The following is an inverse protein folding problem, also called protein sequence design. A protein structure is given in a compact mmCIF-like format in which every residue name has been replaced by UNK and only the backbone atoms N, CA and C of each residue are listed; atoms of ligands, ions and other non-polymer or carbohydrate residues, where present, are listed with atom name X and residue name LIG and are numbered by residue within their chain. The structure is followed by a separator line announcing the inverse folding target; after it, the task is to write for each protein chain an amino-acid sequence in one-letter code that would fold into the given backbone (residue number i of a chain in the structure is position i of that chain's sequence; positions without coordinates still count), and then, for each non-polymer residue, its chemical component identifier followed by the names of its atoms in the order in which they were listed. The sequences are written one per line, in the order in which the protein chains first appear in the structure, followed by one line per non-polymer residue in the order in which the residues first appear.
data_IF_465990220154
#
_entry.id   IF_465990220154
#
_cell.length_a   1.000
_cell.length_b   1.000
_cell.length_c   1.000
_cell.angle_alpha   90.00
_cell.angle_beta   90.00
_cell.angle_gamma   90.00
#
_symmetry.space_group_name_H-M   'P 1'
#
loop_
_entity.id
_entity.type
_entity.pdbx_description
1 polymer ?
#
# COMPACT_ATOMS: atom_id res chain seq x y z
N UNK A 1 -4.64 28.91 -25.46
CA UNK A 1 -4.89 27.89 -24.48
C UNK A 1 -3.83 27.04 -24.16
N UNK A 2 -2.97 26.27 -23.60
CA UNK A 2 -2.09 25.50 -22.89
C UNK A 2 -2.36 24.77 -22.17
N UNK A 3 -2.30 23.14 -22.82
CA UNK A 3 -2.25 22.03 -21.96
C UNK A 3 -1.41 21.21 -21.40
N UNK A 4 -1.45 20.82 -20.37
CA UNK A 4 -0.65 20.25 -19.92
C UNK A 4 -0.77 18.79 -19.20
N UNK A 5 0.10 18.24 -19.63
CA UNK A 5 0.09 16.38 -19.55
C UNK A 5 1.12 15.93 -17.96
N UNK A 6 0.77 15.33 -17.49
CA UNK A 6 1.94 14.66 -16.79
C UNK A 6 1.58 13.01 -16.62
N UNK A 7 2.82 12.65 -16.79
CA UNK A 7 3.07 11.07 -16.65
C UNK A 7 4.34 10.25 -15.79
N UNK A 8 3.97 9.43 -14.82
CA UNK A 8 4.94 9.03 -14.21
C UNK A 8 5.50 7.82 -14.97
N UNK A 9 7.22 7.96 -14.87
CA UNK A 9 7.86 7.29 -15.75
C UNK A 9 7.65 5.74 -15.79
N UNK A 10 7.74 5.23 -14.19
CA UNK A 10 7.50 4.02 -13.57
C UNK A 10 6.22 3.46 -13.57
N UNK A 11 5.57 4.25 -13.59
CA UNK A 11 3.98 3.97 -12.85
C UNK A 11 3.34 4.40 -11.44
N UNK A 12 2.80 4.29 -10.57
CA UNK A 12 2.11 4.69 -9.77
C UNK A 12 2.52 4.59 -8.65
N UNK A 13 3.55 3.67 -8.15
CA UNK A 13 4.03 3.08 -6.82
C UNK A 13 5.23 2.92 -6.39
N UNK A 14 6.17 3.30 -6.07
CA UNK A 14 7.21 3.93 -5.18
C UNK A 14 7.23 3.60 -3.92
N UNK A 15 9.01 3.16 -3.80
CA UNK A 15 9.13 2.87 -2.00
C UNK A 15 9.62 4.11 -1.43
N UNK A 16 9.81 4.34 -0.13
CA UNK A 16 10.49 5.37 0.80
C UNK A 16 11.93 5.04 0.29
N UNK A 17 12.70 6.22 -0.14
CA UNK A 17 13.85 6.48 -0.41
C UNK A 17 13.90 6.39 -2.01
N UNK A 18 12.88 6.07 -2.46
CA UNK A 18 12.97 5.79 -4.40
C UNK A 18 12.82 7.30 -5.15
N UNK A 19 13.78 7.52 -6.24
CA UNK A 19 13.13 9.07 -7.16
C UNK A 19 12.13 8.42 -7.74
N UNK A 20 11.13 9.39 -7.72
CA UNK A 20 10.07 9.84 -8.65
C UNK A 20 10.60 10.53 -9.71
N UNK A 21 9.76 10.32 -10.89
CA UNK A 21 10.33 10.26 -12.33
C UNK A 21 8.94 11.13 -13.11
N UNK A 22 8.42 12.16 -13.39
CA UNK A 22 7.05 12.95 -14.01
C UNK A 22 7.61 13.30 -14.82
N UNK A 23 7.51 13.12 -16.32
CA UNK A 23 7.03 13.53 -17.47
C UNK A 23 5.66 14.74 -17.38
N UNK A 24 6.56 15.93 -17.64
CA UNK A 24 5.60 17.22 -17.61
C UNK A 24 5.43 17.78 -18.72
N UNK A 25 4.55 17.56 -20.13
CA UNK A 25 4.42 18.48 -21.32
C UNK A 25 3.70 19.35 -21.43
N UNK A 26 3.82 20.45 -21.58
CA UNK A 26 3.24 21.88 -22.33
C UNK A 26 3.07 21.68 -23.84
N UNK A 27 1.90 21.63 -23.81
CA UNK A 27 1.51 21.54 -25.47
C UNK A 27 0.10 23.06 -25.53
N UNK A 28 0.89 23.81 -26.84
CA UNK A 28 -0.34 24.39 -27.27
C UNK A 28 -0.76 23.64 -28.56
N UNK A 29 -2.13 23.60 -28.81
CA UNK A 29 -2.74 22.88 -29.38
C UNK A 29 -2.74 23.66 -31.37
N UNK A 30 -2.26 23.00 -32.27
CA UNK A 30 -3.10 23.36 -33.23
C UNK A 30 -4.13 24.32 -33.69
N UNK A 31 -4.36 25.67 -33.83
CA UNK A 31 -5.29 26.40 -34.09
C UNK A 31 -6.42 25.72 -35.25
N UNK A 32 -7.71 26.01 -34.90
CA UNK A 32 -8.04 25.04 -36.07
C UNK A 32 -8.47 26.12 -37.15
N UNK A 33 -8.50 25.56 -38.14
CA UNK A 33 -8.26 26.45 -39.46
C UNK A 33 -9.00 27.43 -39.91
N UNK A 34 -9.10 28.21 -39.04
CA UNK A 34 -10.50 29.29 -39.73
C UNK A 34 -10.11 30.65 -38.49
N UNK A 35 -9.06 30.83 -38.32
CA UNK A 35 -8.17 31.63 -37.28
C UNK A 35 -6.83 32.24 -37.66
N UNK A 36 -7.53 33.52 -38.66
CA UNK A 36 -6.14 33.96 -39.19
C UNK A 36 -5.63 35.29 -38.46
N UNK A 37 -4.71 35.06 -37.66
CA UNK A 37 -3.99 36.05 -36.34
C UNK A 37 -3.58 37.04 -37.21
N UNK A 38 -4.40 38.49 -36.51
CA UNK A 38 -3.64 39.65 -37.18
C UNK A 38 -2.30 40.34 -36.52
N UNK A 39 -1.96 39.74 -35.64
CA UNK A 39 -0.37 39.97 -34.98
C UNK A 39 0.31 39.01 -35.18
N UNK A 40 1.78 39.33 -34.87
CA UNK A 40 2.70 38.19 -34.24
C UNK A 40 2.59 37.72 -32.86
N UNK A 41 2.06 38.29 -32.17
CA UNK A 41 2.07 37.96 -31.01
C UNK A 41 1.06 37.24 -30.43
N UNK A 42 0.25 36.95 -31.62
CA UNK A 42 -1.02 36.31 -30.76
C UNK A 42 -0.87 34.99 -31.64
N UNK A 43 -0.07 34.75 -32.10
CA UNK A 43 0.40 33.26 -32.33
C UNK A 43 0.63 32.14 -31.79
N UNK A 44 1.38 33.13 -30.37
CA UNK A 44 2.25 32.04 -29.18
C UNK A 44 1.24 32.53 -27.58
N UNK A 45 1.32 30.94 -27.45
CA UNK A 45 0.80 31.30 -25.95
C UNK A 45 1.82 31.37 -25.03
N UNK A 46 1.96 31.78 -24.03
CA UNK A 46 2.81 32.31 -22.53
C UNK A 46 1.83 31.84 -21.72
N UNK A 47 3.39 30.91 -20.77
CA UNK A 47 2.99 30.76 -19.15
C UNK A 47 4.44 31.18 -19.00
N UNK A 48 3.99 32.19 -18.04
CA UNK A 48 5.20 32.68 -16.81
C UNK A 48 6.06 31.97 -15.97
N UNK A 49 5.20 30.54 -15.69
CA UNK A 49 6.60 29.69 -14.63
C UNK A 49 5.22 28.54 -14.77
N UNK A 50 6.40 27.43 -14.15
CA UNK A 50 6.07 26.29 -13.67
C UNK A 50 6.73 25.77 -12.77
N UNK A 51 6.27 24.81 -11.63
CA UNK A 51 7.13 24.09 -10.64
C UNK A 51 6.12 22.99 -10.14
N UNK A 52 7.06 22.05 -10.34
CA UNK A 52 6.45 21.04 -9.25
C UNK A 52 7.10 20.62 -7.96
N UNK A 53 6.14 20.13 -7.05
CA UNK A 53 6.53 19.38 -5.94
C UNK A 53 5.96 18.09 -5.55
N UNK A 54 6.50 17.32 -4.35
CA UNK A 54 6.03 16.24 -3.80
C UNK A 54 5.61 16.83 -2.62
N UNK A 55 4.25 16.07 -1.90
CA UNK A 55 3.68 16.16 -0.96
C UNK A 55 2.93 15.12 -0.48
N UNK A 56 3.14 14.60 1.18
CA UNK A 56 2.04 14.11 1.52
C UNK A 56 0.77 14.73 2.55
N UNK A 57 -0.15 14.33 2.45
CA UNK A 57 -1.24 14.71 3.38
C UNK A 57 -1.97 13.50 3.94
N UNK A 58 -2.09 13.90 5.43
CA UNK A 58 -2.75 13.05 6.19
C UNK A 58 -3.94 14.04 6.87
N UNK A 59 -4.86 12.81 6.55
CA UNK A 59 -6.39 13.07 7.08
C UNK A 59 -5.73 12.10 8.41
N UNK A 60 -7.48 12.96 9.43
CA UNK A 60 -7.74 12.00 10.61
C UNK A 60 -8.83 12.18 10.94
N UNK A 61 -9.52 11.04 11.27
CA UNK A 61 -10.73 11.00 11.92
C UNK A 61 -11.36 11.38 12.67
N UNK A 62 -11.66 12.90 13.10
CA UNK A 62 -11.45 13.33 14.32
C UNK A 62 -12.64 12.52 15.67
N UNK A 63 -13.53 11.86 14.99
CA UNK A 63 -13.91 10.90 15.91
C UNK A 63 -13.02 10.26 16.92
N UNK A 64 -11.88 9.73 16.09
CA UNK A 64 -10.98 8.41 16.96
C UNK A 64 -9.51 9.14 16.97
N UNK A 65 -9.25 10.15 16.48
CA UNK A 65 -7.80 10.99 16.61
C UNK A 65 -7.90 12.38 17.34
N UNK A 66 -7.26 13.02 18.39
CA UNK A 66 -7.22 14.26 18.74
C UNK A 66 -6.29 14.50 17.64
N UNK A 67 -6.63 15.71 17.17
CA UNK A 67 -6.45 16.28 15.91
C UNK A 67 -5.75 17.96 16.59
N UNK A 68 -5.62 17.71 17.76
CA UNK A 68 -5.34 19.30 17.94
C UNK A 68 -3.55 19.80 18.48
N UNK A 69 -2.80 18.57 18.82
CA UNK A 69 -1.55 18.38 18.78
C UNK A 69 -0.58 18.05 17.28
N UNK A 70 -1.41 17.52 16.62
CA UNK A 70 -0.73 17.45 14.80
C UNK A 70 -1.09 18.84 14.04
N UNK A 71 -1.88 19.59 14.71
CA UNK A 71 -1.59 20.97 13.76
C UNK A 71 -0.76 21.79 14.66
N UNK A 72 -0.08 21.40 15.64
CA UNK A 72 1.17 22.13 15.93
C UNK A 72 2.71 22.00 14.88
N UNK A 73 2.86 20.24 14.83
CA UNK A 73 3.79 19.86 14.36
C UNK A 73 3.49 20.17 12.53
N UNK A 74 2.41 20.27 12.15
CA UNK A 74 2.28 20.28 10.82
C UNK A 74 2.11 21.46 10.24
N UNK A 75 2.05 22.64 11.23
CA UNK A 75 2.42 24.59 10.77
C UNK A 75 3.95 24.61 10.76
N UNK A 76 5.32 23.66 11.65
CA UNK A 76 6.26 23.72 11.40
C UNK A 76 7.19 23.31 10.23
N UNK A 77 5.95 21.94 10.03
CA UNK A 77 6.87 21.89 8.35
C UNK A 77 6.31 22.15 6.84
N UNK A 78 4.74 23.11 7.57
CA UNK A 78 4.72 24.18 6.07
C UNK A 78 5.43 25.57 6.12
N UNK A 79 5.85 25.49 7.28
CA UNK A 79 6.73 27.03 7.39
C UNK A 79 8.24 26.82 6.28
N UNK A 80 8.67 25.36 5.57
CA UNK A 80 9.90 25.23 5.48
C UNK A 80 9.60 25.60 4.24
N UNK A 81 8.56 25.98 3.58
CA UNK A 81 8.02 26.52 2.30
C UNK A 81 8.83 28.45 2.21
N UNK A 82 10.41 28.47 1.97
CA UNK A 82 10.31 30.02 1.70
C UNK A 82 9.71 30.60 0.40
N UNK A 83 8.64 30.10 -0.11
CA UNK A 83 8.18 30.26 -1.25
C UNK A 83 6.66 30.38 -1.13
N UNK A 84 6.24 31.91 -1.73
CA UNK A 84 4.64 31.64 -2.09
C UNK A 84 3.82 30.05 -2.59
N UNK A 85 4.47 29.48 -3.26
CA UNK A 85 4.14 28.31 -4.07
C UNK A 85 3.46 27.45 -2.69
N UNK A 86 2.31 27.22 -2.27
CA UNK A 86 1.51 26.44 -1.21
C UNK A 86 0.50 26.02 -1.72
N UNK A 87 0.47 25.03 -2.50
CA UNK A 87 -0.33 24.23 -3.25
C UNK A 87 -0.99 23.30 -2.38
N UNK A 88 -0.15 22.86 -1.19
CA UNK A 88 -0.88 22.00 0.03
C UNK A 88 -2.00 22.95 0.24
N UNK A 89 -2.20 24.23 0.85
CA UNK A 89 -3.10 25.09 1.62
C UNK A 89 -4.76 24.73 0.87
N UNK A 90 -4.74 23.83 -0.28
CA UNK A 90 -6.29 23.91 -0.93
C UNK A 90 -6.57 22.76 -0.57
N UNK A 91 -5.68 21.92 0.48
CA UNK A 91 -6.45 20.22 0.45
C UNK A 91 -6.46 20.05 2.01
N UNK A 92 -7.72 19.25 2.20
CA UNK A 92 -7.96 18.77 3.22
C UNK A 92 -6.81 18.24 4.12
N UNK A 93 -6.56 17.96 5.41
CA UNK A 93 -5.56 17.61 6.26
C UNK A 93 -4.61 18.58 6.86
N UNK A 94 -3.54 17.50 7.50
CA UNK A 94 -1.99 17.98 7.62
C UNK A 94 -1.54 17.79 6.76
N UNK A 95 -0.41 18.65 6.19
CA UNK A 95 1.28 17.98 5.65
C UNK A 95 2.45 17.22 6.25
N UNK A 96 2.23 16.13 5.99
CA UNK A 96 3.35 15.27 6.55
C UNK A 96 4.46 15.54 6.17
N UNK A 97 4.50 15.54 5.09
CA UNK A 97 5.97 15.72 3.62
C UNK A 97 5.43 16.94 2.61
N UNK A 98 6.40 17.27 2.27
CA UNK A 98 6.30 18.74 1.82
C UNK A 98 8.15 18.70 1.28
N UNK A 99 8.45 18.60 -0.12
CA UNK A 99 9.68 19.02 -1.03
C UNK A 99 9.54 20.47 -1.37
N UNK A 100 10.76 20.95 -1.47
CA UNK A 100 11.28 22.03 -1.60
C UNK A 100 10.91 22.15 -3.32
N UNK A 101 9.93 23.34 -4.08
CA UNK A 101 9.51 23.43 -4.77
C UNK A 101 10.74 23.46 -6.02
N UNK A 102 10.33 22.50 -7.14
CA UNK A 102 11.56 22.85 -8.39
C UNK A 102 10.93 23.33 -9.57
N UNK A 103 11.62 24.46 -10.05
CA UNK A 103 10.93 24.94 -11.34
C UNK A 103 11.32 24.36 -12.27
N UNK A 104 10.14 23.93 -13.02
CA UNK A 104 10.27 23.39 -14.59
C UNK A 104 10.46 24.40 -16.22
N UNK A 105 9.85 25.67 -15.82
CA UNK A 105 10.55 26.76 -16.64
C UNK A 105 10.27 28.03 -15.87
N UNK A 106 10.27 28.65 -16.80
CA UNK A 106 10.02 30.53 -17.04
C UNK A 106 10.10 30.80 -18.28
N UNK A 107 8.86 31.75 -18.21
CA UNK A 107 8.42 32.71 -19.34
C UNK A 107 8.50 31.68 -21.03
N UNK A 108 7.35 30.61 -20.82
CA UNK A 108 7.77 29.40 -21.74
C UNK A 108 6.89 29.81 -22.89
N UNK A 109 7.49 29.93 -23.91
CA UNK A 109 6.76 30.50 -25.19
C UNK A 109 6.23 28.97 -26.06
N UNK A 110 5.25 29.17 -26.59
CA UNK A 110 4.66 27.52 -27.52
C UNK A 110 3.91 28.46 -28.75
N UNK A 111 4.58 27.83 -29.94
CA UNK A 111 4.07 27.97 -31.02
C UNK A 111 2.35 26.92 -30.99
N UNK A 112 1.63 27.44 -32.01
CA UNK A 112 0.93 26.59 -32.40
C UNK A 112 1.00 25.06 -32.49
N UNK A 113 0.50 23.99 -32.11
CA UNK A 113 0.86 22.65 -32.57
C UNK A 113 2.39 22.23 -31.87
N UNK A 114 3.09 23.36 -31.14
CA UNK A 114 4.44 23.05 -30.63
C UNK A 114 4.37 22.39 -28.99
N UNK A 115 4.67 21.33 -28.88
CA UNK A 115 4.93 21.11 -27.14
C UNK A 115 6.54 21.03 -26.75
N UNK A 116 6.89 21.31 -25.46
CA UNK A 116 7.78 21.02 -24.53
C UNK A 116 7.40 20.13 -23.50
N UNK A 117 8.37 19.39 -23.28
CA UNK A 117 8.28 17.94 -22.41
C UNK A 117 9.62 18.75 -21.23
N UNK A 118 9.34 18.03 -20.18
CA UNK A 118 10.42 18.17 -19.03
C UNK A 118 10.13 17.45 -17.92
N UNK A 119 11.47 16.85 -17.48
CA UNK A 119 11.47 15.91 -16.44
C UNK A 119 11.65 16.07 -15.54
N UNK A 120 10.94 15.97 -14.08
CA UNK A 120 10.32 16.35 -12.83
C UNK A 120 11.23 15.10 -12.06
N UNK A 121 12.01 15.28 -11.22
CA UNK A 121 13.04 14.32 -10.44
C UNK A 121 12.71 14.52 -9.30
N UNK A 122 12.33 13.70 -8.11
CA UNK A 122 12.58 13.95 -6.82
C UNK A 122 12.57 12.88 -5.87
N UNK A 123 13.61 12.86 -4.58
CA UNK A 123 13.83 11.62 -4.15
C UNK A 123 12.72 11.56 -2.69
N UNK A 124 12.03 10.49 -2.41
CA UNK A 124 10.92 10.22 -1.70
C UNK A 124 11.94 10.30 -0.82
N UNK A 125 11.49 10.62 0.76
CA UNK A 125 12.50 10.89 1.89
C UNK A 125 12.12 9.02 2.19
N UNK A 126 13.33 8.58 3.21
CA UNK A 126 13.15 7.28 3.48
C UNK A 126 12.45 7.09 4.60
N UNK A 127 12.17 7.68 5.36
CA UNK A 127 11.02 8.44 6.54
C UNK A 127 10.20 8.13 6.27
N UNK A 128 9.56 8.43 5.11
CA UNK A 128 8.15 8.98 4.58
C UNK A 128 7.26 7.93 5.05
N UNK A 129 5.95 8.22 5.68
CA UNK A 129 4.94 6.88 5.79
C UNK A 129 4.30 6.17 4.27
N UNK A 130 4.31 5.27 4.50
CA UNK A 130 3.36 4.58 3.57
C UNK A 130 2.36 5.56 3.04
N UNK A 131 1.44 5.49 2.24
CA UNK A 131 0.03 5.44 1.33
C UNK A 131 -0.45 4.30 1.60
N UNK A 132 -1.53 4.86 2.74
CA UNK A 132 -2.61 3.89 3.05
C UNK A 132 -3.63 4.97 3.57
N UNK A 133 -4.99 4.17 3.90
CA UNK A 133 -6.63 4.30 3.75
C UNK A 133 -7.06 4.27 4.96
N UNK A 134 -6.98 3.80 5.81
CA UNK A 134 -7.56 3.53 7.21
C UNK A 134 -9.09 4.36 7.64
N UNK A 135 -9.47 4.10 9.08
CA UNK A 135 -10.67 4.66 9.63
C UNK A 135 -10.49 5.67 10.20
N UNK A 136 -9.01 5.54 11.29
CA UNK A 136 -8.76 6.62 12.00
C UNK A 136 -8.10 7.75 11.42
N UNK A 137 -7.17 7.35 9.92
CA UNK A 137 -5.87 8.20 9.24
C UNK A 137 -6.09 7.58 8.27
N UNK A 138 -5.55 8.34 6.97
CA UNK A 138 -5.12 8.24 5.66
C UNK A 138 -4.06 9.57 5.02
N UNK A 139 -2.81 8.55 4.74
CA UNK A 139 -1.57 9.15 4.04
C UNK A 139 -2.06 9.02 2.47
N UNK A 140 -2.07 10.53 1.62
CA UNK A 140 -2.29 9.86 0.84
C UNK A 140 -1.07 11.46 -0.36
N UNK A 141 -0.16 10.61 -1.16
CA UNK A 141 0.62 11.33 -1.93
C UNK A 141 0.31 11.91 -3.12
N UNK A 142 0.58 13.20 -3.41
CA UNK A 142 0.55 13.93 -4.76
C UNK A 142 1.81 14.46 -5.38
N UNK A 143 2.11 14.47 -6.28
CA UNK A 143 3.03 15.51 -7.09
C UNK A 143 1.80 16.35 -7.67
N UNK A 144 2.38 17.92 -6.93
CA UNK A 144 1.52 19.22 -7.66
C UNK A 144 2.30 20.01 -7.94
N UNK A 145 1.93 20.11 -9.82
CA UNK A 145 2.50 20.75 -11.04
C UNK A 145 1.63 22.11 -10.67
N UNK A 146 2.23 23.29 -10.10
CA UNK A 146 1.52 24.95 -10.35
C UNK A 146 2.23 25.56 -11.22
N UNK A 147 1.20 26.14 -11.61
CA UNK A 147 1.34 26.90 -13.23
C UNK A 147 0.49 28.19 -13.05
N UNK A 148 1.37 29.46 -13.96
CA UNK A 148 0.71 30.85 -13.92
C UNK A 148 1.16 31.27 -15.75
N UNK A 149 -0.11 31.59 -15.65
CA UNK A 149 0.14 32.46 -17.14
C UNK A 149 0.05 33.83 -16.05
N UNK A 150 0.77 34.86 -17.43
CA UNK A 150 0.82 36.77 -16.80
C UNK A 150 -0.66 36.98 -16.23
N UNK A 151 -0.37 37.98 -15.15
CA UNK A 151 -1.86 38.12 -14.38
C UNK A 151 -3.32 36.78 -14.21
N UNK A 152 -3.17 35.75 -14.20
CA UNK A 152 -4.08 34.51 -14.16
C UNK A 152 -3.70 33.78 -13.00
N UNK A 153 -4.71 33.32 -12.39
CA UNK A 153 -4.73 32.67 -11.25
C UNK A 153 -3.74 31.55 -11.43
N UNK A 154 -3.05 30.89 -10.31
CA UNK A 154 -2.23 29.76 -10.15
C UNK A 154 -3.02 28.70 -10.46
N UNK A 155 -2.77 27.69 -11.59
CA UNK A 155 -3.88 26.56 -11.76
C UNK A 155 -2.90 24.94 -11.22
N UNK A 156 -3.29 24.41 -10.48
CA UNK A 156 -2.56 23.17 -10.18
C UNK A 156 -2.88 21.83 -10.88
N UNK A 157 -2.46 20.96 -11.62
CA UNK A 157 -2.30 19.61 -11.98
C UNK A 157 -1.67 18.69 -11.19
N UNK A 158 -2.83 17.84 -10.28
CA UNK A 158 -2.22 16.96 -9.04
C UNK A 158 -2.55 15.41 -9.37
N UNK A 159 -1.19 15.10 -9.77
CA UNK A 159 -0.51 13.69 -10.22
C UNK A 159 -0.78 12.64 -8.65
N UNK A 160 -1.71 11.71 -8.50
CA UNK A 160 -1.69 10.95 -7.04
C UNK A 160 -0.74 9.89 -7.43
N UNK A 161 0.33 9.46 -6.48
CA UNK A 161 0.98 8.28 -6.23
C UNK A 161 0.68 7.56 -5.09
N UNK A 162 1.30 6.60 -5.24
CA UNK A 162 1.74 5.55 -3.43
C UNK A 162 2.86 5.20 -3.40
N UNK A 163 3.16 5.15 -1.86
CA UNK A 163 4.76 5.11 -1.39
C UNK A 163 4.22 3.62 -0.82
N UNK A 164 5.36 2.95 -0.81
CA UNK A 164 4.95 1.46 0.21
C UNK A 164 6.18 1.49 1.24
N UNK A 165 6.41 1.16 2.43
CA UNK A 165 7.57 2.00 3.39
C UNK A 165 8.37 -0.01 3.50
N UNK A 166 9.83 0.26 3.50
CA UNK A 166 10.29 -0.82 3.54
C UNK A 166 11.20 -0.91 5.05
N UNK A 167 11.03 -0.01 6.01
CA UNK A 167 11.53 0.75 7.23
C UNK A 167 11.44 -0.54 8.41
N UNK A 168 10.94 -1.68 8.25
CA UNK A 168 10.68 -2.55 9.37
C UNK A 168 11.72 -4.05 8.74
N UNK A 169 12.39 -4.05 7.55
CA UNK A 169 13.00 -4.65 7.67
C UNK A 169 14.44 -5.03 9.20
N UNK A 170 14.63 -6.01 9.31
CA UNK A 170 15.51 -6.17 10.40
C UNK A 170 16.89 -5.62 9.55
N UNK A 171 17.44 -5.36 10.50
CA UNK A 171 19.22 -4.88 9.59
C UNK A 171 20.16 -6.23 9.76
N UNK A 172 19.66 -7.32 9.21
CA UNK A 172 20.29 -8.57 8.58
C UNK A 172 21.40 -8.15 8.63
N UNK A 173 22.33 -8.37 9.41
CA UNK A 173 23.86 -8.27 9.03
C UNK A 173 24.32 -9.00 7.92
N UNK A 174 24.39 -9.03 6.74
CA UNK A 174 24.69 -9.27 5.67
C UNK A 174 25.14 -10.22 5.93
N UNK A 175 24.03 -11.56 5.38
CA UNK A 175 24.58 -13.18 5.43
C UNK A 175 25.81 -13.73 4.52
N UNK A 176 27.72 -13.06 5.21
CA UNK A 176 28.07 -13.45 4.99
C UNK A 176 28.34 -15.06 4.59
N UNK A 177 27.75 -15.92 4.75
CA UNK A 177 27.68 -17.14 4.38
C UNK A 177 26.94 -17.44 3.35
N UNK A 178 25.99 -16.42 2.24
CA UNK A 178 25.68 -16.86 1.40
C UNK A 178 26.74 -16.61 0.56
N UNK A 179 27.59 -17.58 0.06
CA UNK A 179 28.71 -17.24 -1.03
C UNK A 179 28.03 -16.96 -2.28
N UNK A 180 28.31 -15.71 -2.84
CA UNK A 180 27.83 -15.15 -4.29
C UNK A 180 28.42 -16.27 -5.21
N UNK A 181 27.14 -16.89 -5.39
CA UNK A 181 26.90 -18.11 -6.37
C UNK A 181 27.13 -17.48 -8.21
N UNK A 182 26.97 -16.46 -8.28
CA UNK A 182 26.72 -15.47 -9.56
C UNK A 182 28.23 -15.98 -10.32
N UNK A 183 28.47 -16.45 -11.26
CA UNK A 183 29.53 -16.54 -11.85
C UNK A 183 30.21 -15.36 -11.96
N UNK A 184 31.46 -15.18 -11.28
CA UNK A 184 32.09 -13.88 -11.42
C UNK A 184 32.84 -13.92 -12.54
N UNK A 185 32.30 -13.22 -13.53
CA UNK A 185 33.21 -13.27 -14.73
C UNK A 185 34.29 -12.00 -15.04
N UNK A 186 35.44 -12.33 -15.00
CA UNK A 186 36.52 -11.68 -15.01
C UNK A 186 36.77 -10.58 -15.86
N UNK A 187 35.57 -10.86 -17.14
CA UNK A 187 35.42 -9.77 -18.41
C UNK A 187 34.14 -8.90 -17.78
N UNK A 188 33.51 -9.04 -16.91
CA UNK A 188 32.28 -8.26 -16.64
C UNK A 188 32.88 -7.17 -15.20
N UNK A 189 32.98 -5.71 -15.93
CA UNK A 189 32.84 -5.01 -14.90
C UNK A 189 31.95 -4.76 -14.43
N UNK A 190 31.78 -5.35 -12.89
CA UNK A 190 30.53 -5.11 -11.95
C UNK A 190 31.10 -3.52 -11.88
N UNK A 191 30.23 -2.50 -12.66
CA UNK A 191 30.06 -1.39 -12.32
C UNK A 191 28.21 -0.90 -11.79
N UNK A 192 27.30 -2.23 -11.36
CA UNK A 192 26.43 -1.92 -11.04
C UNK A 192 26.66 -1.79 -9.26
N UNK A 193 26.96 -0.75 -8.81
CA UNK A 193 26.75 -0.27 -7.05
C UNK A 193 25.32 -0.78 -6.88
N UNK A 194 25.09 -1.72 -5.87
CA UNK A 194 23.69 -1.74 -6.03
C UNK A 194 22.84 -0.84 -4.66
N UNK A 195 22.51 -0.32 -5.21
CA UNK A 195 21.43 0.40 -4.14
C UNK A 195 21.05 0.30 -3.21
N UNK A 196 20.92 1.01 -2.11
CA UNK A 196 20.34 0.35 -1.02
C UNK A 196 18.81 -0.19 -0.64
N UNK A 197 18.23 0.51 -1.52
CA UNK A 197 16.85 -0.01 -2.24
C UNK A 197 17.19 -1.70 -2.72
N UNK A 198 17.67 -2.15 -3.95
CA UNK A 198 18.55 -3.16 -4.29
C UNK A 198 18.71 -4.51 -2.76
N UNK A 199 18.99 -3.67 -1.99
CA UNK A 199 19.75 -4.68 -0.58
C UNK A 199 18.27 -4.72 0.18
N UNK A 200 17.80 -3.91 0.28
CA UNK A 200 16.56 -3.89 1.02
C UNK A 200 15.82 -4.69 0.32
N UNK A 201 15.16 -5.08 -1.09
CA UNK A 201 14.41 -5.86 -1.49
C UNK A 201 15.21 -7.27 -1.59
N UNK A 202 16.08 -7.64 -1.67
CA UNK A 202 16.92 -8.96 -1.66
C UNK A 202 16.55 -9.29 0.20
N UNK A 203 16.78 -8.56 0.84
CA UNK A 203 16.91 -8.73 2.16
C UNK A 203 15.19 -9.44 2.16
N UNK A 204 14.47 -8.59 1.88
CA UNK A 204 12.68 -8.93 1.77
C UNK A 204 12.57 -10.02 1.16
N UNK A 205 13.21 -10.63 -0.35
CA UNK A 205 12.71 -12.11 -0.75
C UNK A 205 13.40 -12.89 -0.13
N UNK A 206 14.75 -12.64 0.56
CA UNK A 206 15.11 -13.56 1.29
C UNK A 206 14.14 -13.98 2.71
N UNK A 207 13.64 -12.81 3.64
CA UNK A 207 13.09 -12.99 4.90
C UNK A 207 11.86 -13.47 4.59
N UNK A 208 10.57 -13.46 2.88
CA UNK A 208 9.32 -13.81 2.74
C UNK A 208 10.16 -15.18 2.03
N UNK A 209 11.00 -15.93 1.58
CA UNK A 209 11.30 -17.13 0.94
C UNK A 209 11.25 -18.47 2.24
N UNK A 210 12.16 -17.85 2.90
CA UNK A 210 12.24 -18.73 4.08
C UNK A 210 10.42 -19.50 4.49
N UNK A 211 10.17 -20.87 4.70
CA UNK A 211 9.52 -21.67 4.83
C UNK A 211 10.00 -21.99 6.14
N UNK A 212 9.32 -21.69 7.10
CA UNK A 212 9.46 -22.52 8.41
C UNK A 212 7.58 -22.94 9.28
N UNK A 213 7.36 -24.52 8.62
CA UNK A 213 6.06 -24.88 9.56
C UNK A 213 5.86 -24.92 10.95
N UNK A 214 4.77 -23.55 11.11
CA UNK A 214 4.50 -23.51 12.43
C UNK A 214 3.25 -24.75 12.64
N UNK A 215 3.02 -25.28 13.80
CA UNK A 215 2.20 -26.09 13.92
C UNK A 215 1.26 -25.24 15.58
N UNK A 216 0.12 -24.91 15.37
CA UNK A 216 -0.73 -24.44 16.58
C UNK A 216 -2.20 -25.12 16.81
N UNK A 217 -2.40 -26.20 18.01
CA UNK A 217 -3.13 -27.11 18.47
C UNK A 217 -4.15 -26.17 19.11
N UNK A 218 -5.33 -26.01 18.56
CA UNK A 218 -6.72 -24.66 18.66
C UNK A 218 -7.80 -25.82 19.78
N UNK A 219 -7.89 -25.76 20.74
CA UNK A 219 -8.67 -25.90 21.36
C UNK A 219 -9.78 -25.24 22.16
N UNK A 220 -10.94 -25.63 22.50
CA UNK A 220 -12.24 -24.88 23.43
C UNK A 220 -12.04 -25.81 24.50
N UNK A 221 -13.30 -25.35 25.47
CA UNK A 221 -13.47 -25.76 26.49
C UNK A 221 -13.61 -26.95 26.67
N UNK A 222 -14.11 -27.99 25.61
CA UNK A 222 -14.51 -29.43 25.51
C UNK A 222 -13.06 -29.99 24.65
N UNK A 223 -12.08 -29.76 24.31
CA UNK A 223 -10.64 -30.30 23.88
C UNK A 223 -10.35 -29.93 22.71
N UNK A 224 -9.74 -30.77 22.27
CA UNK A 224 -9.09 -30.12 20.91
C UNK A 224 -10.30 -30.31 19.50
N UNK A 225 -9.96 -28.80 18.72
CA UNK A 225 -10.84 -28.77 17.96
C UNK A 225 -10.21 -28.62 16.58
N UNK A 226 -8.86 -28.94 16.56
CA UNK A 226 -8.11 -29.17 15.07
C UNK A 226 -6.66 -28.85 15.29
N UNK A 227 -5.36 -29.24 14.67
CA UNK A 227 -4.05 -28.66 14.42
C UNK A 227 -3.91 -27.78 13.38
N UNK A 228 -3.71 -26.27 13.82
CA UNK A 228 -3.64 -26.10 12.42
C UNK A 228 -2.14 -25.85 12.10
N UNK A 229 -1.48 -26.00 10.41
CA UNK A 229 -0.25 -25.71 9.94
C UNK A 229 -0.35 -24.63 9.51
N UNK A 230 0.60 -23.52 9.61
CA UNK A 230 0.99 -22.66 8.79
C UNK A 230 2.54 -22.57 8.20
N UNK A 231 3.14 -22.64 7.07
CA UNK A 231 4.27 -22.92 6.47
C UNK A 231 5.10 -21.73 6.51
N UNK A 232 5.01 -20.00 6.63
CA UNK A 232 5.21 -18.68 7.12
C UNK A 232 4.75 -17.81 7.76
N UNK A 233 5.36 -17.44 8.25
CA UNK A 233 4.29 -15.85 8.73
C UNK A 233 4.82 -14.79 8.38
N UNK A 234 5.65 -14.22 7.38
CA UNK A 234 6.04 -13.33 6.48
C UNK A 234 5.80 -13.74 4.80
N UNK A 235 4.95 -13.11 4.20
CA UNK A 235 4.21 -12.39 3.50
C UNK A 235 4.56 -11.25 2.69
N UNK A 236 4.38 -11.53 0.88
CA UNK A 236 4.44 -10.21 0.56
C UNK A 236 3.04 -10.46 -0.27
N UNK A 237 2.75 -8.91 -0.90
CA UNK A 237 1.76 -8.34 -0.99
C UNK A 237 1.41 -9.37 -2.56
N UNK A 238 0.26 -9.64 -2.91
CA UNK A 238 -0.22 -10.39 -4.03
C UNK A 238 0.10 -12.05 -3.50
N UNK A 239 0.90 -12.64 -2.29
CA UNK A 239 1.31 -14.27 -2.31
C UNK A 239 -0.43 -14.56 -1.52
N UNK A 240 -0.29 -16.13 -1.45
CA UNK A 240 -1.08 -16.86 -0.92
C UNK A 240 -0.79 -17.21 0.18
N UNK A 241 -1.76 -16.77 1.16
CA UNK A 241 -1.71 -17.79 2.47
C UNK A 241 -2.19 -19.21 2.56
N UNK A 242 -0.81 -20.13 2.67
CA UNK A 242 -1.21 -21.78 2.35
C UNK A 242 -1.16 -21.90 3.71
N UNK A 243 -2.25 -22.93 3.97
CA UNK A 243 -1.85 -23.34 5.26
C UNK A 243 -2.89 -25.15 5.30
N UNK A 244 -2.79 -25.60 6.49
CA UNK A 244 -3.36 -27.03 6.53
C UNK A 244 -4.28 -26.80 7.30
N UNK A 245 -5.24 -27.96 8.21
CA UNK A 245 -6.06 -28.12 8.85
C UNK A 245 -6.01 -29.77 8.89
N UNK A 246 -5.74 -30.74 10.47
CA UNK A 246 -5.79 -31.94 10.76
C UNK A 246 -6.50 -31.74 11.85
N UNK A 247 -7.91 -32.48 11.30
CA UNK A 247 -8.73 -33.03 12.40
C UNK A 247 -8.52 -34.18 13.33
N UNK A 248 -7.34 -34.81 12.52
CA UNK A 248 -7.64 -36.48 12.56
C UNK A 248 -7.72 -36.82 14.12
N UNK A 249 -6.85 -36.04 15.05
CA UNK A 249 -6.56 -36.38 16.66
C UNK A 249 -7.57 -34.96 16.92
N UNK A 250 -8.87 -34.28 16.75
CA UNK A 250 -9.84 -33.95 17.14
C UNK A 250 -10.60 -34.17 18.26
N UNK A 251 -10.69 -33.97 19.13
CA UNK A 251 -11.68 -34.71 20.25
C UNK A 251 -13.09 -33.65 20.17
N UNK A 252 -12.89 -32.60 19.01
CA UNK A 252 -14.72 -31.85 19.55
C UNK A 252 -14.65 -31.62 17.61
N UNK A 253 -15.95 -32.26 17.49
CA UNK A 253 -16.34 -32.24 15.90
C UNK A 253 -16.51 -30.86 15.18
N UNK A 254 -15.21 -30.00 14.41
CA UNK A 254 -15.66 -28.90 13.58
C UNK A 254 -16.53 -29.18 12.23
N UNK A 255 -17.50 -28.82 12.38
CA UNK A 255 -18.60 -28.63 11.56
C UNK A 255 -18.03 -27.78 10.18
N UNK A 256 -17.83 -26.46 10.43
CA UNK A 256 -17.20 -25.31 9.39
C UNK A 256 -16.37 -24.33 9.86
N UNK A 257 -15.06 -24.24 9.15
CA UNK A 257 -14.08 -23.18 9.76
C UNK A 257 -14.02 -21.97 8.56
N UNK A 258 -13.71 -20.84 8.72
CA UNK A 258 -13.91 -19.81 7.86
C UNK A 258 -12.59 -18.64 8.95
N UNK A 259 -11.88 -18.56 7.63
CA UNK A 259 -10.55 -17.86 8.39
C UNK A 259 -10.90 -16.67 7.43
N UNK A 260 -10.39 -15.33 7.68
CA UNK A 260 -10.40 -13.86 7.35
C UNK A 260 -8.85 -13.20 7.54
N UNK A 261 -8.10 -12.87 6.47
CA UNK A 261 -7.65 -11.57 6.77
C UNK A 261 -7.98 -10.50 7.36
N UNK A 262 -7.74 -9.82 8.22
CA UNK A 262 -7.70 -8.66 8.87
C UNK A 262 -6.75 -7.72 9.01
N UNK A 263 -6.68 -6.53 9.13
CA UNK A 263 -6.09 -5.47 9.50
C UNK A 263 -6.44 -5.16 10.45
N UNK A 264 -5.41 -4.67 11.50
CA UNK A 264 -5.67 -4.01 12.69
C UNK A 264 -4.88 -2.23 13.00
N UNK A 265 -5.62 -1.43 12.83
CA UNK A 265 -5.52 -0.64 12.89
C UNK A 265 -5.40 0.10 14.69
N UNK A 266 -3.99 0.30 14.75
CA UNK A 266 -3.91 1.02 16.44
C UNK A 266 -3.11 2.36 16.26
N UNK A 267 -4.53 3.32 16.62
CA UNK A 267 -3.75 4.55 16.63
C UNK A 267 -2.86 4.55 18.05
N UNK A 268 -1.94 5.65 18.35
CA UNK A 268 -1.06 5.46 19.24
C UNK A 268 -2.02 6.55 20.39
N UNK A 269 -1.29 6.38 21.44
CA UNK A 269 -1.88 6.20 23.11
C UNK A 269 -2.33 8.04 23.26
N UNK A 270 -1.46 8.81 22.55
CA UNK A 270 -1.20 10.15 22.83
C UNK A 270 -1.95 10.85 21.94
N UNK A 271 -2.51 10.21 20.99
CA UNK A 271 -3.42 11.08 19.74
C UNK A 271 -5.01 10.34 19.72
N UNK A 272 -5.16 9.58 20.88
CA UNK A 272 -6.36 8.36 20.67
C UNK A 272 -7.63 9.15 21.63
N UNK A 273 -8.54 9.81 21.32
CA UNK A 273 -9.53 10.30 21.59
C UNK A 273 -10.84 9.20 22.50
N UNK A 274 -10.67 9.31 23.58
CA UNK A 274 -11.29 7.94 24.43
C UNK A 274 -10.54 7.18 25.60
N UNK A 275 -10.97 6.59 26.56
CA UNK A 275 -10.21 5.70 27.30
C UNK A 275 -10.26 4.44 26.90
N UNK A 276 -11.01 3.95 26.11
CA UNK A 276 -10.83 2.22 25.53
C UNK A 276 -10.89 2.21 23.90
N UNK A 277 -10.03 2.89 23.19
CA UNK A 277 -10.34 2.32 21.91
C UNK A 277 -9.63 0.70 21.38
N UNK A 278 -10.83 -0.16 21.31
CA UNK A 278 -10.06 -1.17 20.73
C UNK A 278 -9.73 -0.96 19.28
N UNK A 279 -8.32 -1.73 19.00
CA UNK A 279 -7.70 -1.50 17.39
C UNK A 279 -9.26 -1.36 16.66
N UNK A 280 -9.15 -0.83 15.54
CA UNK A 280 -10.02 -0.51 14.39
C UNK A 280 -9.48 -1.95 13.27
N UNK A 281 -10.46 -2.98 13.13
CA UNK A 281 -10.28 -4.10 11.93
C UNK A 281 -11.48 -3.83 10.92
N UNK A 282 -10.64 -4.48 9.81
CA UNK A 282 -11.11 -4.59 8.90
C UNK A 282 -10.92 -5.90 7.92
N UNK A 283 -12.15 -6.61 7.90
CA UNK A 283 -11.90 -7.67 7.35
C UNK A 283 -11.35 -7.75 5.44
N UNK A 284 -10.89 -8.40 4.90
CA UNK A 284 -10.57 -8.24 3.33
C UNK A 284 -11.04 -9.93 2.85
N UNK A 285 -10.16 -10.41 1.94
CA UNK A 285 -10.48 -12.36 1.87
C UNK A 285 -10.88 -13.13 2.79
N UNK A 286 -12.04 -13.88 2.47
CA UNK A 286 -12.59 -14.69 3.52
C UNK A 286 -12.28 -16.32 2.96
N UNK A 287 -11.80 -16.92 3.40
CA UNK A 287 -12.40 -18.54 3.34
C UNK A 287 -13.20 -19.26 4.09
N UNK A 288 -13.81 -19.91 3.54
CA UNK A 288 -14.85 -21.05 4.34
C UNK A 288 -15.39 -21.99 3.22
N UNK A 289 -15.45 -22.85 4.66
CA UNK A 289 -15.38 -24.41 4.46
C UNK A 289 -16.28 -25.07 5.41
N UNK A 290 -17.22 -26.30 4.73
CA UNK A 290 -17.49 -27.08 5.87
C UNK A 290 -16.40 -28.49 6.04
N UNK A 291 -16.36 -28.88 7.19
CA UNK A 291 -15.49 -29.62 7.54
C UNK A 291 -15.57 -30.87 8.48
N UNK A 292 -16.99 -30.74 8.50
CA UNK A 292 -17.64 -31.85 9.41
C UNK A 292 -17.48 -33.44 8.58
N UNK A 293 -16.57 -34.28 9.37
CA UNK A 293 -15.87 -35.81 9.02
C UNK A 293 -14.75 -35.60 8.19
N UNK A 294 -14.37 -34.10 7.78
CA UNK A 294 -13.18 -34.26 6.98
C UNK A 294 -11.94 -34.72 7.95
N UNK A 295 -11.02 -35.43 7.85
CA UNK A 295 -9.46 -35.32 8.77
C UNK A 295 -8.88 -34.44 8.13
N UNK A 296 -8.63 -34.03 7.07
CA UNK A 296 -7.63 -33.04 6.82
C UNK A 296 -8.50 -32.26 5.62
N UNK A 297 -7.68 -31.14 6.08
CA UNK A 297 -8.15 -29.87 4.81
C UNK A 297 -7.42 -28.63 4.62
N UNK A 298 -7.67 -27.75 3.83
CA UNK A 298 -6.06 -26.94 3.57
C UNK A 298 -6.96 -25.77 3.25
N UNK A 299 -5.97 -24.26 3.50
CA UNK A 299 -6.68 -23.16 3.48
C UNK A 299 -5.47 -22.32 2.40
N UNK A 300 -6.09 -21.69 1.29
CA UNK A 300 -5.48 -20.82 0.30
C UNK A 300 -6.62 -19.63 0.65
N UNK A 301 -5.69 -18.86 1.11
CA UNK A 301 -6.04 -16.96 1.22
C UNK A 301 -4.95 -16.16 0.22
N UNK A 302 -5.79 -15.76 -0.44
CA UNK A 302 -4.71 -14.34 -1.64
C UNK A 302 -4.47 -12.96 -0.76
N UNK A 303 -3.14 -12.84 -0.41
CA UNK A 303 -3.58 -10.96 -0.30
C UNK A 303 -3.32 -10.33 -1.50
N UNK A 304 -4.31 -9.45 -1.17
CA UNK A 304 -4.67 -8.35 -2.33
C UNK A 304 -3.53 -7.32 -2.16
N UNK A 305 -2.70 -7.25 -3.29
CA UNK A 305 -2.07 -6.35 -4.11
C UNK A 305 -2.56 -4.92 -3.13
N UNK A 306 -3.34 -4.55 -3.49
CA UNK A 306 -3.59 -3.43 -3.15
C UNK A 306 -3.50 -2.91 -1.98
N UNK A 307 -3.48 -3.31 -0.92
CA UNK A 307 -3.70 -3.44 0.45
C UNK A 307 -2.39 -2.53 1.11
N UNK A 308 -2.32 -2.04 1.79
CA UNK A 308 -1.04 -1.46 2.95
C UNK A 308 -0.33 -2.60 3.58
N UNK A 309 1.13 -3.04 3.49
CA UNK A 309 1.80 -4.16 4.41
C UNK A 309 1.63 -3.28 5.56
N UNK A 310 2.56 -4.19 6.44
CA UNK A 310 2.66 -3.68 7.91
C UNK A 310 3.59 -2.14 7.60
N UNK A 311 3.08 -1.14 8.80
CA UNK A 311 3.93 0.03 9.31
C UNK A 311 3.60 0.42 10.28
N UNK A 312 4.51 1.12 11.07
CA UNK A 312 4.56 2.53 12.32
C UNK A 312 4.52 3.50 11.72
N UNK A 313 3.99 4.49 12.14
CA UNK A 313 4.39 5.90 12.27
C UNK A 313 4.00 6.44 13.59
N UNK A 314 4.41 7.57 13.79
CA UNK A 314 4.43 8.37 15.17
C UNK A 314 2.47 8.30 15.28
N UNK A 315 1.38 8.20 14.61
CA UNK A 315 0.23 8.55 14.61
C UNK A 315 -1.06 7.18 14.72
N UNK A 316 0.04 6.37 13.83
CA UNK A 316 -0.61 5.03 13.43
C UNK A 316 0.22 3.59 13.37
N UNK A 317 -0.47 2.33 13.99
CA UNK A 317 0.22 0.94 13.81
C UNK A 317 -0.50 0.30 12.83
N UNK A 318 -0.64 -0.40 11.41
CA UNK A 318 -1.08 -1.10 10.77
C UNK A 318 -0.47 -2.63 11.03
N UNK A 319 -0.81 -3.76 11.67
CA UNK A 319 -0.87 -5.02 11.27
C UNK A 319 -2.05 -5.64 11.25
N UNK A 320 -1.02 -7.44 10.72
CA UNK A 320 -2.12 -8.22 10.13
C UNK A 320 -2.44 -9.51 10.88
N UNK A 321 -3.40 -9.68 10.83
CA UNK A 321 -3.92 -11.52 11.12
C UNK A 321 -4.45 -11.93 10.11
N UNK A 322 -4.53 -13.35 10.81
CA UNK A 322 -5.79 -14.40 10.27
C UNK A 322 -6.07 -14.39 11.52
N UNK A 323 -7.93 -14.36 10.98
CA UNK A 323 -8.99 -14.59 11.92
C UNK A 323 -9.81 -15.61 11.86
N UNK A 324 -8.98 -16.62 12.57
CA UNK A 324 -10.39 -18.39 12.54
C UNK A 324 -11.88 -18.29 13.00
N UNK A 325 -12.73 -18.38 12.67
CA UNK A 325 -14.38 -18.73 13.06
C UNK A 325 -14.47 -20.05 12.92
N UNK A 326 -14.48 -21.23 14.22
CA UNK A 326 -14.86 -22.04 14.37
C UNK A 326 -16.31 -22.10 14.53
N UNK A 327 -16.71 -23.35 13.87
CA UNK A 327 -18.14 -23.49 14.30
C UNK A 327 -17.60 -25.46 14.62
N UNK A 328 -17.94 -25.74 15.64
CA UNK A 328 -18.25 -26.60 16.30
C UNK A 328 -19.34 -27.61 16.82
N UNK A 329 -19.65 -28.83 16.81
CA UNK A 329 -20.64 -29.50 17.52
C UNK A 329 -20.02 -30.26 18.61
N UNK A 330 -20.92 -29.80 20.04
CA UNK A 330 -21.03 -30.67 21.15
C UNK A 330 -21.39 -32.04 21.21
N UNK A 331 -22.16 -32.60 20.27
CA UNK A 331 -22.73 -33.61 20.05
C UNK A 331 -22.20 -34.70 19.17
N UNK A 332 -21.86 -36.03 19.45
CA UNK A 332 -21.58 -36.58 18.52
C UNK A 332 -22.23 -36.26 17.16
N UNK A 333 -21.60 -36.67 15.95
CA UNK A 333 -22.80 -36.94 14.53
C UNK A 333 -22.74 -38.33 14.17
N UNK A 334 -23.34 -39.23 13.46
CA UNK A 334 -23.13 -40.39 13.47
C UNK A 334 -22.83 -40.37 12.04
N UNK A 335 -21.18 -40.75 11.60
CA UNK A 335 -20.74 -40.70 10.09
C UNK A 335 -20.87 -42.06 9.72
N UNK A 336 -21.07 -41.86 8.44
CA UNK A 336 -21.20 -43.21 7.65
C UNK A 336 -20.02 -44.03 7.91
N UNK A 337 -20.37 -45.32 8.20
CA UNK A 337 -19.13 -46.48 8.12
C UNK A 337 -19.12 -47.00 6.60
N UNK A 338 -18.12 -47.83 6.78
CA UNK A 338 -17.93 -48.66 5.28
C UNK A 338 -19.38 -49.35 4.48
N UNK A 339 -19.90 -49.57 5.58
CA UNK A 339 -21.11 -50.11 4.82
C UNK A 339 -22.67 -49.53 5.17
N UNK A 340 -22.09 -47.91 5.15
CA UNK A 340 -23.48 -47.28 4.44
C UNK A 340 -24.05 -46.83 3.55
N UNK A 341 -24.75 -47.43 2.74
CA UNK A 341 -25.58 -47.19 1.03
C UNK A 341 -25.70 -45.73 1.47
N UNK A 342 -26.72 -44.96 2.47
CA UNK A 342 -27.09 -43.75 1.69
C UNK A 342 -26.65 -42.91 3.13
N UNK A 343 -26.23 -42.09 3.24
CA UNK A 343 -25.75 -41.24 4.76
C UNK A 343 -26.37 -39.73 4.51
N UNK A 344 -27.40 -39.72 5.11
CA UNK A 344 -28.17 -38.00 5.58
C UNK A 344 -27.50 -37.41 6.51
N UNK A 345 -26.50 -36.33 6.15
CA UNK A 345 -26.78 -35.18 7.44
C UNK A 345 -27.68 -34.94 8.11
N UNK A 346 -27.15 -34.68 9.65
CA UNK A 346 -28.46 -34.35 10.18
C UNK A 346 -28.93 -32.90 10.22
N UNK A 347 -30.73 -33.00 10.00
CA UNK A 347 -31.27 -31.78 9.75
C UNK A 347 -31.24 -30.59 10.47
N UNK A 348 -30.91 -30.99 11.81
CA UNK A 348 -30.41 -29.65 12.90
C UNK A 348 -29.09 -30.38 13.76
N UNK A 349 -28.39 -29.43 13.84
CA UNK A 349 -27.43 -29.54 14.94
C UNK A 349 -27.19 -28.85 15.42
N UNK A 350 -26.73 -29.03 17.15
CA UNK A 350 -26.46 -27.66 18.32
C UNK A 350 -25.09 -27.50 17.52
N UNK A 351 -24.35 -26.01 17.74
CA UNK A 351 -23.37 -25.58 16.83
C UNK A 351 -23.16 -24.37 18.16
N UNK A 352 -21.68 -24.33 18.94
CA UNK A 352 -20.95 -23.35 19.57
C UNK A 352 -19.71 -22.90 18.83
N UNK A 353 -19.49 -21.85 18.65
CA UNK A 353 -19.02 -21.10 17.88
C UNK A 353 -17.35 -20.53 18.47
N UNK A 354 -16.59 -20.54 18.13
CA UNK A 354 -15.50 -19.89 18.93
C UNK A 354 -14.54 -18.98 17.94
N UNK A 355 -13.22 -18.37 18.37
CA UNK A 355 -12.30 -17.47 17.10
C UNK A 355 -11.15 -18.08 18.37
N UNK A 356 -10.06 -18.02 16.71
CA UNK A 356 -8.94 -17.99 17.17
C UNK A 356 -8.08 -16.89 16.45
N UNK A 357 -7.17 -15.96 16.51
CA UNK A 357 -6.30 -15.06 15.70
C UNK A 357 -5.11 -15.66 15.67
N UNK A 358 -4.27 -15.32 15.04
CA UNK A 358 -3.46 -15.63 14.72
C UNK A 358 -2.64 -14.52 13.99
N UNK A 359 -1.65 -13.65 14.55
CA UNK A 359 -0.67 -12.65 13.71
C UNK A 359 0.13 -13.39 12.66
N UNK A 360 0.36 -11.87 11.63
CA UNK A 360 1.78 -12.10 10.26
C UNK A 360 1.63 -11.03 9.84
N UNK A 361 2.72 -11.14 9.41
CA UNK A 361 3.27 -10.28 8.55
C UNK A 361 3.62 -10.11 7.23
N UNK A 362 2.90 -8.90 6.86
CA UNK A 362 3.10 -8.65 5.67
C UNK A 362 4.06 -7.05 5.12
N UNK A 363 4.55 -7.96 3.98
CA UNK A 363 5.35 -6.65 3.31
C UNK A 363 5.28 -6.25 1.95
N UNK A 364 5.97 -5.23 1.68
CA UNK A 364 5.34 -4.98 0.27
C UNK A 364 6.32 -5.79 -1.16
N UNK A 365 5.56 -5.56 -1.78
CA UNK A 365 6.29 -6.49 -3.94
C UNK A 365 6.58 -5.09 -4.50
N UNK A 366 7.63 -5.55 -5.02
CA UNK A 366 7.83 -4.58 -6.06
C UNK A 366 6.80 -5.07 -7.06
N UNK A 367 6.01 -3.68 -7.82
CA UNK A 367 5.01 -3.60 -9.03
C UNK A 367 5.70 -4.15 -10.05
N UNK A 368 5.39 -5.50 -10.99
CA UNK A 368 5.90 -6.00 -11.92
C UNK A 368 5.90 -4.72 -13.34
N UNK A 369 6.95 -4.18 -13.78
CA UNK A 369 6.73 -3.39 -15.27
C UNK A 369 5.84 -3.67 -16.47
N UNK A 370 5.19 -4.27 -16.14
CA UNK A 370 4.06 -4.63 -16.92
C UNK A 370 2.67 -4.39 -17.07
N UNK A 371 2.70 -4.62 -15.73
CA UNK A 371 0.85 -3.74 -14.59
C UNK A 371 1.05 -2.71 -14.80
N UNK A 372 2.26 -1.37 -15.07
CA UNK A 372 2.33 -0.57 -14.50
C UNK A 372 0.95 0.18 -15.78
N UNK A 373 -0.37 0.70 -15.65
CA UNK A 373 -0.63 1.22 -16.82
C UNK A 373 -0.49 2.82 -16.62
N UNK A 374 0.14 3.44 -17.98
CA UNK A 374 0.59 4.89 -17.89
C UNK A 374 -0.71 5.46 -17.92
N UNK A 375 -0.78 5.84 -16.71
CA UNK A 375 -2.29 6.74 -16.45
C UNK A 375 -1.45 8.59 -17.12
N UNK A 376 -2.26 8.92 -17.59
CA UNK A 376 -1.92 9.98 -18.25
C UNK A 376 -2.63 11.46 -17.16
N UNK A 377 -2.25 11.99 -16.99
CA UNK A 377 -3.08 13.30 -16.22
C UNK A 377 -3.05 14.70 -16.95
N UNK A 378 -4.51 15.07 -17.50
CA UNK A 378 -3.98 16.34 -18.03
C UNK A 378 -4.73 17.14 -17.02
N UNK A 379 -4.35 18.75 -17.52
CA UNK A 379 -5.53 19.95 -16.95
C UNK A 379 -4.92 20.97 -18.61
N UNK A 380 -6.30 22.36 -18.08
CA UNK A 380 -6.19 22.96 -19.52
C UNK A 380 -6.03 24.22 -18.67
N UNK A 381 -5.30 25.22 -19.24
CA UNK A 381 -5.06 26.43 -18.94
C UNK A 381 -5.19 27.65 -19.79
#
# INVERSE_FOLDING_TARGET
MIEITAKLVRGPVYFSGEIIECLVTFTNPPNPNHQISQSHSDLFESLAWASAQVHCQCTTNSKMVLSEKINTMARSIAINANTTFAPWQQDNGHVVLNTKPKILCCDLRLSPGESKTYIYRETIPSDAPPSYRGQAVKYSYKITIGTQRVNTVIKLLRVPFRVLSLSELPEITACNDSVDLSPNNPFMETQHRETPLDIALQTLQNLTARRSPNFYNVTNGRGRVVRFCLFKNSYKLGEDIVGTFDFSNATVSCVQVSVSLQSEEHVSEEYKRGKVAAPTLISYNKHHEMCLGLKYSHLVLPIPLHVTPDFVTDLVTLKWRLHFEFVTTPKLVEMPGENTISWHGPSTLDVETMIWDLPLHIHPTTTPPNTAQQTKYNTVI
#
